data_IF_870035219011
#
_entry.id   IF_870035219011
#
_cell.length_a   1.000
_cell.length_b   1.000
_cell.length_c   1.000
_cell.angle_alpha   90.00
_cell.angle_beta   90.00
_cell.angle_gamma   90.00
#
_symmetry.space_group_name_H-M   'P 1'
#
loop_
_entity.id
_entity.type
_entity.pdbx_description
1 polymer ?
#
# COMPACT_ATOMS: atom_id res chain seq x y z
N UNK A 1 -3.01 -8.62 16.26
CA UNK A 1 -2.32 -9.39 15.55
C UNK A 1 -3.39 -10.51 14.31
N UNK A 2 -3.56 -11.38 14.51
CA UNK A 2 -5.17 -12.13 13.37
C UNK A 2 -5.81 -11.24 12.84
N UNK A 3 -6.74 -10.10 13.41
CA UNK A 3 -7.31 -9.64 13.08
C UNK A 3 -6.81 -8.45 11.79
N UNK A 4 -5.63 -8.13 12.46
CA UNK A 4 -4.67 -7.28 11.18
C UNK A 4 -4.43 -7.96 9.73
N UNK A 5 -4.08 -8.72 10.09
CA UNK A 5 -3.65 -9.92 9.26
C UNK A 5 -4.71 -10.10 7.84
N UNK A 6 -5.75 -10.45 8.82
CA UNK A 6 -7.24 -10.54 7.68
C UNK A 6 -7.78 -9.84 7.45
N UNK A 7 -7.61 -8.09 7.82
CA UNK A 7 -8.03 -7.12 7.03
C UNK A 7 -6.90 -6.76 5.86
N UNK A 8 -5.72 -6.66 5.71
CA UNK A 8 -4.59 -7.15 4.93
C UNK A 8 -5.18 -7.85 4.20
N UNK A 9 -5.15 -9.12 4.09
CA UNK A 9 -6.08 -9.96 3.13
C UNK A 9 -7.30 -9.81 2.28
N UNK A 10 -7.99 -9.61 3.22
CA UNK A 10 -9.66 -8.95 2.78
C UNK A 10 -9.55 -7.61 1.82
N UNK A 11 -9.32 -6.80 2.75
CA UNK A 11 -8.38 -5.35 1.87
C UNK A 11 -8.13 -5.70 0.13
N UNK A 12 -7.18 -6.40 0.04
CA UNK A 12 -6.77 -7.01 -1.38
C UNK A 12 -7.79 -7.56 -1.88
N UNK A 13 -8.41 -8.52 -1.43
CA UNK A 13 -9.04 -9.64 -2.47
C UNK A 13 -10.86 -9.02 -2.76
N UNK A 14 -10.90 -7.60 -1.38
CA UNK A 14 -11.99 -6.76 -2.34
C UNK A 14 -11.64 -6.00 -3.01
N UNK A 15 -10.55 -5.16 -3.21
CA UNK A 15 -9.95 -4.57 -3.67
C UNK A 15 -9.58 -5.15 -5.28
N UNK A 16 -9.14 -6.09 -5.55
CA UNK A 16 -9.00 -7.29 -6.95
C UNK A 16 -10.17 -7.85 -7.41
N UNK A 17 -11.59 -7.44 -6.94
CA UNK A 17 -12.70 -7.87 -6.98
C UNK A 17 -12.89 -9.84 -6.75
N UNK A 18 -12.30 -10.24 -6.41
CA UNK A 18 -12.03 -11.41 -6.11
C UNK A 18 -10.49 -11.98 -7.11
N UNK A 19 -9.80 -11.52 -7.76
CA UNK A 19 -9.40 -11.75 -8.44
C UNK A 19 -7.28 -11.69 -8.30
N UNK A 20 -6.53 -12.73 -8.31
CA UNK A 20 -5.15 -12.76 -7.88
C UNK A 20 -4.16 -11.49 -8.14
N UNK A 21 -4.85 -10.40 -8.78
CA UNK A 21 -4.37 -9.20 -8.92
C UNK A 21 -4.93 -8.15 -9.20
N UNK A 22 -4.23 -6.66 -8.29
CA UNK A 22 -5.13 -5.63 -8.90
C UNK A 22 -4.28 -4.80 -10.20
N UNK A 23 -5.44 -4.64 -10.99
CA UNK A 23 -5.14 -3.64 -12.15
C UNK A 23 -4.63 -2.30 -11.89
N UNK A 24 -4.07 -1.48 -12.76
CA UNK A 24 -3.64 -0.07 -12.35
C UNK A 24 -5.14 1.01 -11.45
N UNK A 25 -6.06 0.47 -12.27
CA UNK A 25 -7.64 1.13 -11.78
C UNK A 25 -7.92 0.55 -10.46
N UNK A 26 -7.49 -0.58 -10.27
CA UNK A 26 -7.84 -0.90 -8.72
C UNK A 26 -7.06 -0.77 -7.47
N UNK A 27 -5.65 -0.64 -7.80
CA UNK A 27 -4.53 -0.65 -7.11
C UNK A 27 -4.84 1.04 -7.15
N UNK A 28 -4.94 1.88 -7.60
CA UNK A 28 -5.31 3.57 -7.94
C UNK A 28 -6.50 3.57 -6.89
N UNK A 29 -6.92 3.29 -7.01
CA UNK A 29 -8.86 3.05 -6.37
C UNK A 29 -8.03 2.82 -4.67
N UNK A 30 -7.06 1.69 -4.33
CA UNK A 30 -7.07 0.97 -2.99
C UNK A 30 -5.79 2.09 -2.46
N UNK A 31 -5.11 2.46 -3.18
CA UNK A 31 -3.95 3.70 -2.71
C UNK A 31 -4.76 4.64 -2.31
N UNK A 32 -5.66 5.48 -2.83
CA UNK A 32 -6.77 6.77 -2.73
C UNK A 32 -7.24 6.27 -1.09
N UNK A 33 -8.01 4.90 -1.21
CA UNK A 33 -9.46 4.32 -0.03
C UNK A 33 -8.45 4.74 1.03
N UNK A 34 -7.26 3.86 1.54
CA UNK A 34 -6.61 3.14 2.14
C UNK A 34 -5.82 3.72 2.94
N UNK A 35 -5.01 4.33 2.08
CA UNK A 35 -3.38 5.37 2.42
C UNK A 35 -3.47 6.62 2.27
N UNK A 36 -4.63 7.81 2.21
CA UNK A 36 -4.71 9.03 1.91
C UNK A 36 -4.26 9.93 3.09
N UNK A 37 -4.61 9.10 4.55
CA UNK A 37 -4.64 9.60 5.49
C UNK A 37 -2.81 9.53 5.89
N UNK A 38 -2.37 8.49 4.96
CA UNK A 38 -0.94 8.13 5.69
C UNK A 38 0.64 8.65 5.15
N UNK A 39 0.06 8.06 3.56
CA UNK A 39 0.90 8.71 2.58
C UNK A 39 0.41 9.50 1.76
N UNK A 40 1.78 10.50 1.58
CA UNK A 40 1.44 11.77 0.72
C UNK A 40 1.54 11.17 -0.92
N UNK A 41 0.79 12.43 -1.37
CA UNK A 41 0.59 12.43 -3.32
C UNK A 41 -0.34 10.96 -3.68
N UNK A 42 -1.41 10.22 -2.85
CA UNK A 42 -2.12 9.60 -2.85
C UNK A 42 -3.42 9.77 -3.24
N UNK A 43 -3.81 11.24 -4.02
CA UNK A 43 -4.22 11.62 -5.22
C UNK A 43 -3.31 11.99 -6.39
N UNK A 44 -2.44 11.83 -6.80
CA UNK A 44 -1.48 12.23 -7.89
C UNK A 44 -1.90 11.01 -8.19
N UNK A 45 -2.66 10.58 -10.07
CA UNK A 45 -2.04 9.43 -10.54
C UNK A 45 -0.88 8.99 -11.13
N UNK A 46 0.06 10.26 -11.45
CA UNK A 46 1.54 9.92 -11.75
C UNK A 46 2.37 9.36 -10.48
N UNK A 47 1.82 9.91 -9.55
CA UNK A 47 2.81 9.24 -8.03
C UNK A 47 2.62 7.67 -7.78
N UNK A 48 0.84 7.53 -8.25
CA UNK A 48 0.91 6.31 -7.56
C UNK A 48 0.87 5.55 -8.90
N UNK A 49 1.06 5.46 -10.27
CA UNK A 49 1.63 4.87 -11.26
C UNK A 49 2.93 4.66 -10.79
N UNK A 50 3.99 5.54 -10.73
CA UNK A 50 5.69 5.10 -9.88
C UNK A 50 5.46 4.28 -9.36
N UNK A 51 4.75 3.96 -8.17
CA UNK A 51 4.49 2.98 -6.91
C UNK A 51 4.08 1.99 -7.55
N UNK A 52 3.26 2.05 -8.64
CA UNK A 52 2.78 0.50 -8.97
C UNK A 52 4.32 0.51 -9.84
N UNK A 53 4.86 0.38 -10.65
CA UNK A 53 5.87 0.19 -11.49
C UNK A 53 6.84 0.00 -10.83
N UNK A 54 7.29 0.41 -9.40
CA UNK A 54 8.60 0.17 -8.58
C UNK A 54 7.78 -0.70 -7.81
N UNK A 55 6.67 -1.11 -7.64
CA UNK A 55 5.89 -2.69 -6.76
C UNK A 55 5.83 -3.75 -7.67
N UNK A 56 5.59 -3.75 -8.91
CA UNK A 56 5.60 -4.36 -10.39
C UNK A 56 6.88 -5.55 -10.78
N UNK A 57 7.50 -6.20 -9.20
CA UNK A 57 8.85 -6.65 -9.99
C UNK A 57 8.64 -7.65 -10.90
N UNK A 58 8.04 -8.44 -11.59
CA UNK A 58 7.35 -9.74 -12.54
C UNK A 58 7.08 -8.55 -14.03
N UNK A 59 7.00 -7.12 -13.74
CA UNK A 59 6.45 -6.34 -15.12
C UNK A 59 5.52 -6.72 -15.77
N UNK A 60 4.22 -7.57 -15.20
CA UNK A 60 2.92 -8.10 -15.86
C UNK A 60 1.74 -6.66 -16.12
N UNK A 61 2.37 -5.74 -15.14
CA UNK A 61 1.40 -4.59 -15.00
C UNK A 61 0.42 -4.18 -14.32
N UNK A 62 0.48 -5.37 -13.25
CA UNK A 62 -0.63 -5.50 -11.79
C UNK A 62 0.34 -5.34 -10.84
N UNK A 63 -0.49 -5.56 -9.76
CA UNK A 63 0.23 -5.59 -8.44
C UNK A 63 -0.76 -7.17 -8.02
N UNK A 64 0.34 -7.81 -7.76
CA UNK A 64 -0.02 -9.72 -6.72
C UNK A 64 -0.14 -9.20 -5.14
N UNK A 65 -0.51 -9.96 -4.71
CA UNK A 65 -0.65 -10.16 -3.34
C UNK A 65 1.05 -9.61 -2.28
N UNK A 66 1.71 -10.45 -3.32
CA UNK A 66 3.54 -10.23 -2.56
C UNK A 66 3.47 -9.06 -2.80
N UNK A 67 3.41 -8.16 -3.78
CA UNK A 67 3.57 -7.07 -3.98
C UNK A 67 3.15 -6.09 -3.75
N UNK A 68 1.75 -6.52 -3.10
CA UNK A 68 0.86 -5.59 -2.23
C UNK A 68 1.58 -5.43 -1.00
N UNK A 69 2.09 -6.47 -0.44
CA UNK A 69 2.99 -6.91 0.97
C UNK A 69 4.07 -5.64 0.96
N UNK A 70 4.85 -5.56 -0.02
CA UNK A 70 5.70 -5.15 -0.08
C UNK A 70 5.42 -3.56 -0.01
N UNK A 71 4.59 -2.77 -0.49
CA UNK A 71 3.76 -1.67 -0.13
C UNK A 71 3.57 -1.15 1.50
N UNK A 72 2.53 -2.53 1.80
CA UNK A 72 2.36 -2.79 3.76
C UNK A 72 3.53 -2.38 4.10
N UNK A 73 4.46 -3.14 3.97
CA UNK A 73 5.86 -3.31 4.21
C UNK A 73 6.35 -1.79 4.68
N UNK A 74 6.53 -0.97 3.59
CA UNK A 74 6.99 0.29 3.23
C UNK A 74 6.18 1.14 4.13
N UNK A 75 4.77 1.11 4.37
CA UNK A 75 4.12 1.99 4.77
C UNK A 75 4.38 1.64 6.46
N UNK A 76 4.30 0.48 7.12
CA UNK A 76 4.58 -0.10 8.58
C UNK A 76 5.62 0.17 8.86
N UNK A 77 6.77 0.51 8.04
CA UNK A 77 7.99 1.23 8.45
C UNK A 77 8.01 2.46 8.46
N UNK A 78 7.71 3.27 7.44
CA UNK A 78 7.22 4.83 7.64
C UNK A 78 6.69 5.10 8.98
N UNK A 79 5.62 4.25 8.97
CA UNK A 79 4.30 4.39 10.39
C UNK A 79 5.57 4.65 12.25
N UNK A 80 6.23 2.99 12.25
CA UNK A 80 6.93 3.01 12.98
C UNK A 80 8.20 3.78 13.52
N UNK A 81 8.84 4.57 12.00
CA UNK A 81 9.82 5.52 12.42
C UNK A 81 9.16 6.68 12.51
N UNK A 82 8.04 7.12 12.31
CA UNK A 82 7.52 8.25 12.82
C UNK A 82 6.87 7.61 14.90
N UNK A 83 7.02 6.94 14.81
CA UNK A 83 6.28 6.72 16.22
C UNK A 83 7.91 6.61 17.02
N UNK A 84 8.60 6.24 16.57
CA UNK A 84 9.56 6.36 17.63
C UNK A 84 10.77 7.76 17.07
N UNK A 85 10.44 8.00 16.02
CA UNK A 85 11.52 9.30 15.90
C UNK A 85 10.27 10.60 16.72
N UNK A 86 9.53 10.42 16.59
CA UNK A 86 8.37 11.38 17.58
C UNK A 86 9.23 11.71 19.35
N UNK A 87 9.83 10.91 19.74
CA UNK A 87 10.78 10.71 21.17
C UNK A 87 12.01 11.49 21.00
N UNK A 88 12.22 11.87 20.41
CA UNK A 88 13.98 12.69 19.84
C UNK A 88 13.85 13.89 19.89
N UNK A 89 12.84 15.00 19.64
CA UNK A 89 12.78 16.20 19.36
C UNK A 89 12.09 16.70 20.64
N UNK A 90 12.00 16.14 21.95
CA UNK A 90 11.13 16.71 22.86
C UNK A 90 12.16 16.63 23.95
N UNK A 91 13.40 17.40 24.24
CA UNK A 91 14.44 16.94 24.98
C UNK A 91 15.50 18.83 24.67
#
# INVERSE_FOLDING_TARGET
MEAAIKTIVTTFINSSRGKDNLDSKSFQKLVQKQFSGTMEDTDSSSAIKEMQRGLDENSDGKVSFEEYLSLIGYVANAMSERKCGSNADAS
#
